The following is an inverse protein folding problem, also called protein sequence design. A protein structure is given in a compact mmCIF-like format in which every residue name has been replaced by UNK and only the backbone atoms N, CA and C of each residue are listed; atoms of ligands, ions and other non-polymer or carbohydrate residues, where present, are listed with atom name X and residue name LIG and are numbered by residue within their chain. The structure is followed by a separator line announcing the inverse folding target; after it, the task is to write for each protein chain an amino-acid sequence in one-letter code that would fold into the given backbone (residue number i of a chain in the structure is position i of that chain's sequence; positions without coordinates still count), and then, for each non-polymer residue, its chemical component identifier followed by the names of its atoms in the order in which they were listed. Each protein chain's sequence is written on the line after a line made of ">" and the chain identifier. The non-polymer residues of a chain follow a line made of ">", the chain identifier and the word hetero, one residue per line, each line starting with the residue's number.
data_IF_614685471152
#
_entry.id   IF_614685471152
#
_cell.length_a   1.000
_cell.length_b   1.000
_cell.length_c   1.000
_cell.angle_alpha   90.00
_cell.angle_beta   90.00
_cell.angle_gamma   90.00
#
_symmetry.space_group_name_H-M   'P 1'
#
loop_
_entity.id
_entity.type
_entity.pdbx_description
1 polymer ?
#
# COMPACT_ATOMS: atom_id res chain seq x y z
N UNK A 1 12.48 -3.22 -18.37
CA UNK A 1 11.81 -4.25 -18.17
C UNK A 1 10.38 -5.00 -18.54
N UNK A 2 10.15 -6.22 -18.47
CA UNK A 2 9.32 -7.20 -19.13
C UNK A 2 8.13 -7.00 -18.05
N UNK A 3 6.88 -7.98 -18.48
CA UNK A 3 5.39 -8.17 -17.68
C UNK A 3 5.90 -9.02 -16.25
N UNK A 4 7.00 -10.36 -16.72
CA UNK A 4 7.14 -10.81 -15.55
C UNK A 4 7.84 -10.31 -14.40
N UNK A 5 8.48 -9.32 -15.00
CA UNK A 5 9.49 -8.50 -13.71
C UNK A 5 8.59 -7.78 -12.70
N UNK A 6 7.34 -7.59 -12.70
CA UNK A 6 6.64 -6.63 -11.73
C UNK A 6 5.09 -7.74 -11.48
N UNK A 7 5.06 -7.60 -9.98
CA UNK A 7 3.69 -8.13 -9.43
C UNK A 7 3.53 -7.08 -8.71
N UNK A 8 2.29 -7.31 -9.16
CA UNK A 8 1.18 -5.73 -8.60
C UNK A 8 0.02 -6.67 -7.83
N UNK A 9 0.26 -6.13 -6.72
CA UNK A 9 -1.10 -6.92 -5.83
C UNK A 9 -2.32 -5.22 -4.98
N UNK A 10 -3.24 -5.41 -4.77
CA UNK A 10 -4.23 -5.02 -4.30
C UNK A 10 -4.86 -5.38 -3.10
N UNK A 11 -4.17 -4.45 -1.67
CA UNK A 11 -5.04 -4.95 -0.65
C UNK A 11 -6.17 -3.82 -0.05
N UNK A 12 -7.38 -3.87 0.03
CA UNK A 12 -8.54 -2.89 0.30
C UNK A 12 -8.39 -2.94 2.74
N UNK A 13 -8.31 -1.75 2.85
CA UNK A 13 -8.05 -1.84 4.12
C UNK A 13 -9.29 -0.99 4.77
N UNK A 14 -10.75 -1.61 4.96
CA UNK A 14 -11.78 -0.90 5.53
C UNK A 14 -12.67 -1.73 6.83
N UNK A 15 -12.96 -0.97 7.24
CA UNK A 15 -14.08 -1.47 8.38
C UNK A 15 -14.78 -2.62 8.25
N UNK A 16 -14.00 -3.95 7.43
CA UNK A 16 -15.16 -4.95 7.38
C UNK A 16 -16.04 -4.96 6.78
N UNK A 17 -16.86 -3.38 6.36
CA UNK A 17 -18.10 -3.09 5.09
C UNK A 17 -17.85 -2.46 4.09
N UNK A 18 -16.48 -2.87 3.29
CA UNK A 18 -15.88 -1.97 2.16
C UNK A 18 -16.34 -0.82 2.30
N UNK A 19 -16.82 0.21 1.47
CA UNK A 19 -17.34 1.68 1.48
C UNK A 19 -18.06 1.69 2.41
N UNK A 20 -18.71 0.96 3.25
CA UNK A 20 -19.69 1.15 4.24
C UNK A 20 -19.72 1.69 5.80
N UNK A 21 -20.13 2.79 5.93
CA UNK A 21 -19.80 3.30 7.15
C UNK A 21 -20.68 2.13 8.47
N UNK A 22 -19.50 1.34 9.07
CA UNK A 22 -20.18 0.60 10.36
C UNK A 22 -21.63 1.08 10.99
N UNK A 23 -21.15 2.25 11.35
CA UNK A 23 -21.99 3.16 12.32
C UNK A 23 -23.66 3.15 11.59
N UNK A 24 -24.00 2.99 10.57
CA UNK A 24 -25.44 3.13 10.23
C UNK A 24 -26.02 2.15 10.30
N UNK A 25 -25.03 0.66 10.54
CA UNK A 25 -25.70 -0.72 11.28
C UNK A 25 -26.32 -0.46 12.71
N UNK A 26 -25.77 0.31 13.21
CA UNK A 26 -25.81 -0.03 14.79
C UNK A 26 -26.97 0.68 15.53
N UNK A 27 -28.06 -0.32 15.96
CA UNK A 27 -29.19 0.33 16.58
C UNK A 27 -28.60 0.26 17.98
N UNK A 28 -29.19 1.85 18.63
CA UNK A 28 -29.10 2.29 19.53
C UNK A 28 -30.62 1.68 20.79
N UNK A 29 -30.49 1.94 22.34
CA UNK A 29 -31.45 1.97 22.78
C UNK A 29 -31.33 3.06 23.98
N UNK A 30 -32.86 4.07 24.29
CA UNK A 30 -32.23 4.71 25.34
C UNK A 30 -32.27 3.82 26.61
N UNK A 31 -31.83 4.66 27.53
CA UNK A 31 -31.70 4.32 29.28
C UNK A 31 -33.40 4.52 29.37
N UNK A 32 -34.09 5.04 28.40
CA UNK A 32 -35.64 5.42 29.73
C UNK A 32 -36.59 4.62 28.52
N UNK A 33 -36.38 4.43 27.41
CA UNK A 33 -36.94 3.70 26.79
C UNK A 33 -36.39 2.59 25.88
N UNK A 34 -36.46 1.27 26.62
CA UNK A 34 -35.47 0.06 25.92
C UNK A 34 -36.23 -0.72 24.63
N UNK A 35 -37.64 0.04 24.73
CA UNK A 35 -38.14 -1.41 23.39
C UNK A 35 -38.36 -0.43 22.09
N UNK A 36 -37.37 0.38 21.97
CA UNK A 36 -37.48 0.60 20.71
C UNK A 36 -36.05 1.69 20.42
N UNK A 37 -35.61 0.84 19.40
CA UNK A 37 -34.47 1.02 18.83
C UNK A 37 -34.11 1.98 17.73
N UNK A 38 -33.15 3.14 18.05
CA UNK A 38 -32.71 4.15 16.70
C UNK A 38 -31.64 4.05 16.45
N UNK A 39 -31.36 4.63 15.45
CA UNK A 39 -30.44 5.08 14.86
C UNK A 39 -29.42 6.24 14.81
N UNK A 40 -27.84 6.07 15.34
CA UNK A 40 -27.72 7.68 15.68
C UNK A 40 -26.38 8.04 14.17
N UNK A 41 -26.99 8.86 13.96
CA UNK A 41 -26.43 9.60 12.35
C UNK A 41 -24.76 10.28 13.01
N UNK A 42 -23.64 9.51 11.77
CA UNK A 42 -22.43 9.35 12.31
C UNK A 42 -22.25 11.16 12.48
N UNK A 43 -22.64 12.34 12.08
CA UNK A 43 -22.38 13.39 12.02
C UNK A 43 -22.62 13.63 13.81
N UNK A 44 -23.51 13.12 14.44
CA UNK A 44 -23.90 12.93 15.93
C UNK A 44 -23.02 12.81 16.71
N UNK A 45 -22.22 11.63 16.49
CA UNK A 45 -20.83 10.82 17.12
C UNK A 45 -19.91 11.20 17.15
N UNK A 46 -19.41 11.88 16.24
CA UNK A 46 -18.04 12.42 16.54
C UNK A 46 -17.25 12.67 14.93
N UNK A 47 -16.91 14.39 14.97
CA UNK A 47 -16.12 14.93 13.92
C UNK A 47 -15.11 14.46 13.67
N UNK A 48 -14.39 13.61 14.34
CA UNK A 48 -13.34 12.75 14.15
C UNK A 48 -13.04 11.42 13.52
N UNK A 49 -14.45 11.23 12.92
CA UNK A 49 -15.11 9.79 12.24
C UNK A 49 -14.37 10.31 10.71
N UNK A 50 -14.05 9.05 9.77
CA UNK A 50 -13.37 9.20 8.53
C UNK A 50 -14.44 9.71 7.48
N UNK A 51 -14.53 9.99 6.78
CA UNK A 51 -15.24 10.15 5.37
C UNK A 51 -15.68 9.39 4.42
N UNK A 52 -14.03 8.51 4.38
CA UNK A 52 -13.83 7.74 3.75
C UNK A 52 -13.55 6.28 4.64
N UNK A 53 -14.49 5.04 4.10
CA UNK A 53 -14.79 3.91 5.25
C UNK A 53 -13.59 2.37 4.55
N UNK A 54 -13.16 2.95 3.30
CA UNK A 54 -11.99 2.25 2.45
C UNK A 54 -10.81 3.16 1.49
N UNK A 55 -9.84 2.21 2.04
CA UNK A 55 -8.41 2.56 1.24
C UNK A 55 -8.04 0.89 0.55
N UNK A 56 -7.28 1.85 -0.43
CA UNK A 56 -6.44 0.78 -1.30
C UNK A 56 -5.35 0.64 -1.08
N UNK A 57 -4.44 0.10 -0.94
CA UNK A 57 -3.17 -0.43 -0.47
C UNK A 57 -2.30 -1.28 -2.15
N UNK A 58 -1.64 -0.09 -2.73
CA UNK A 58 -1.55 -0.71 -4.06
C UNK A 58 0.12 -1.08 -3.55
N UNK A 59 0.77 -2.74 -3.84
CA UNK A 59 1.90 -2.92 -3.78
C UNK A 59 2.37 -3.36 -4.65
N UNK A 60 3.57 -2.97 -5.03
CA UNK A 60 4.66 -3.46 -6.51
C UNK A 60 5.98 -4.18 -6.11
N UNK A 61 5.67 -5.25 -6.33
CA UNK A 61 6.87 -6.85 -5.82
C UNK A 61 7.94 -6.70 -7.53
N UNK A 62 9.21 -7.53 -7.15
CA UNK A 62 9.82 -7.91 -8.07
C UNK A 62 10.13 -9.29 -7.53
N UNK A 63 10.30 -10.41 -8.37
CA UNK A 63 10.94 -11.52 -7.86
C UNK A 63 12.82 -11.18 -7.92
N UNK A 64 13.42 -10.37 -8.74
CA UNK A 64 14.64 -10.12 -9.27
C UNK A 64 14.72 -8.45 -8.56
N UNK A 65 15.95 -8.57 -7.21
CA UNK A 65 16.49 -7.23 -6.61
C UNK A 65 16.96 -6.49 -7.47
N UNK A 66 17.63 -7.18 -8.43
CA UNK A 66 18.50 -5.93 -9.41
C UNK A 66 17.68 -4.85 -10.13
N UNK A 67 15.69 -5.33 -10.32
CA UNK A 67 15.58 -4.88 -11.22
C UNK A 67 14.63 -3.99 -10.25
N UNK A 68 14.57 -3.34 -8.93
CA UNK A 68 13.99 -2.90 -7.77
C UNK A 68 13.74 -1.49 -8.14
N UNK A 69 15.17 -0.59 -8.14
CA UNK A 69 15.53 0.59 -8.91
C UNK A 69 14.43 0.76 -9.95
N UNK A 70 14.55 0.40 -11.21
CA UNK A 70 14.31 0.61 -12.30
C UNK A 70 12.72 0.26 -12.09
N UNK A 71 12.15 -0.46 -11.76
CA UNK A 71 10.71 -0.98 -11.56
C UNK A 71 10.09 0.17 -10.12
N UNK A 72 10.68 0.78 -9.29
CA UNK A 72 10.77 2.17 -8.64
C UNK A 72 10.41 3.38 -8.97
N UNK A 73 11.25 3.71 -10.40
CA UNK A 73 11.43 4.86 -11.03
C UNK A 73 10.39 5.12 -11.82
N UNK A 74 10.00 3.44 -13.30
CA UNK A 74 9.25 3.66 -13.63
C UNK A 74 7.69 3.37 -12.91
N UNK A 75 7.41 3.01 -11.95
CA UNK A 75 6.02 3.30 -11.11
C UNK A 75 5.73 4.75 -10.94
N UNK A 76 6.89 5.24 -9.93
CA UNK A 76 6.74 6.63 -10.11
C UNK A 76 6.39 7.86 -10.97
N UNK A 77 6.68 7.47 -12.47
CA UNK A 77 6.57 8.44 -13.44
C UNK A 77 5.52 7.65 -13.92
N UNK A 78 4.56 6.62 -14.12
CA UNK A 78 3.38 6.18 -14.07
C UNK A 78 2.38 6.61 -13.02
N UNK A 79 2.83 7.00 -12.03
CA UNK A 79 2.03 7.47 -10.71
C UNK A 79 1.83 8.65 -10.85
N UNK A 80 2.93 9.96 -11.32
CA UNK A 80 2.78 11.12 -11.94
C UNK A 80 1.57 11.64 -13.13
N UNK A 81 1.53 10.73 -13.88
CA UNK A 81 0.55 10.92 -15.61
C UNK A 81 -1.27 10.25 -14.44
N UNK A 82 -1.14 9.39 -13.89
CA UNK A 82 -2.47 8.91 -13.22
C UNK A 82 -3.33 9.93 -12.63
N UNK A 83 -2.15 10.15 -11.70
CA UNK A 83 -2.83 11.06 -9.92
C UNK A 83 -2.89 12.60 -10.67
N UNK A 84 -2.78 12.92 -11.43
CA UNK A 84 -2.52 14.36 -11.79
C UNK A 84 -2.50 15.50 -10.74
N UNK A 85 -1.37 14.62 -10.27
CA UNK A 85 -1.37 15.39 -8.36
C UNK A 85 0.69 15.69 -8.51
N UNK A 86 1.32 16.85 -8.07
CA UNK A 86 2.55 16.44 -8.22
C UNK A 86 2.77 15.44 -6.92
N UNK A 87 3.71 14.74 -6.99
CA UNK A 87 3.77 13.67 -5.77
C UNK A 87 4.76 14.62 -5.00
N UNK A 88 4.38 15.06 -3.79
CA UNK A 88 5.12 15.42 -3.03
C UNK A 88 6.22 14.50 -2.57
N UNK A 89 6.85 13.85 -2.69
CA UNK A 89 7.72 12.87 -2.19
C UNK A 89 8.31 13.13 -1.13
N UNK A 90 7.81 12.61 -0.42
CA UNK A 90 8.16 12.24 1.29
C UNK A 90 9.76 11.86 0.99
N UNK A 91 10.70 12.64 1.15
CA UNK A 91 11.94 12.49 1.35
C UNK A 91 12.44 11.41 2.44
N UNK A 92 11.32 10.76 3.45
CA UNK A 92 11.73 10.15 4.33
C UNK A 92 11.15 8.76 3.93
N UNK A 93 10.61 8.29 2.94
CA UNK A 93 10.59 7.06 2.50
C UNK A 93 12.11 6.77 1.80
N UNK A 94 13.34 6.49 2.60
CA UNK A 94 14.42 6.00 1.80
C UNK A 94 14.34 4.76 1.84
N UNK A 95 14.58 4.28 0.56
CA UNK A 95 14.51 2.52 0.25
C UNK A 95 14.85 1.73 1.60
N UNK A 96 15.24 0.92 2.31
CA UNK A 96 15.90 0.74 3.68
C UNK A 96 17.03 0.07 3.07
N UNK A 97 18.35 0.58 4.16
CA UNK A 97 19.69 0.02 3.53
C UNK A 97 19.74 -1.59 3.19
N UNK A 98 19.26 -2.10 3.98
CA UNK A 98 19.04 -3.70 3.84
C UNK A 98 19.02 -3.96 2.09
N UNK A 99 17.66 -3.29 1.67
CA UNK A 99 17.16 -3.72 0.22
C UNK A 99 18.61 -3.06 -0.56
N UNK A 100 19.43 -2.50 -0.32
CA UNK A 100 20.35 -1.45 -0.99
C UNK A 100 21.33 -2.81 -1.65
N UNK A 101 21.67 -3.57 0.25
CA UNK A 101 22.13 -4.67 0.08
C UNK A 101 22.46 -5.76 -0.71
N UNK A 102 20.99 -5.91 -0.66
CA UNK A 102 20.32 -6.94 -1.97
C UNK A 102 20.78 -6.77 -3.04
N UNK A 103 20.81 -5.72 -3.63
CA UNK A 103 21.23 -5.08 -4.88
C UNK A 103 22.70 -5.84 -5.09
N UNK A 104 23.62 -5.36 -4.51
CA UNK A 104 25.06 -5.62 -4.38
C UNK A 104 25.81 -6.87 -3.85
N UNK A 105 25.14 -7.48 -2.82
CA UNK A 105 25.28 -8.78 -2.65
C UNK A 105 25.37 -9.95 -3.71
N UNK A 106 24.17 -9.86 -5.00
CA UNK A 106 24.52 -10.74 -6.03
C UNK A 106 25.04 -10.19 -7.32
N UNK A 107 25.80 -9.60 -7.10
CA UNK A 107 27.19 -9.20 -7.96
C UNK A 107 28.41 -9.82 -7.73
N UNK A 108 28.49 -10.13 -6.52
CA UNK A 108 30.14 -10.70 -5.80
C UNK A 108 29.76 -12.34 -6.27
N UNK A 109 28.69 -13.05 -6.42
CA UNK A 109 28.71 -14.05 -6.51
C UNK A 109 28.56 -14.85 -8.18
N UNK A 110 28.71 -14.13 -9.32
CA UNK A 110 29.28 -14.49 -10.48
C UNK A 110 30.37 -14.28 -10.96
N UNK A 111 31.73 -14.17 -10.43
CA UNK A 111 32.82 -13.75 -11.08
C UNK A 111 33.93 -14.54 -10.34
N UNK A 112 33.43 -15.94 -10.32
CA UNK A 112 34.53 -16.73 -9.99
C UNK A 112 33.93 -17.80 -10.35
N UNK A 113 34.58 -18.11 -11.51
CA UNK A 113 34.52 -18.89 -12.74
C UNK A 113 36.02 -18.59 -13.70
N UNK A 114 37.00 -18.23 -13.51
CA UNK A 114 38.28 -18.37 -14.49
C UNK A 114 39.24 -18.47 -13.81
N UNK A 115 39.89 -19.99 -13.48
CA UNK A 115 41.13 -20.09 -13.32
C UNK A 115 41.06 -21.21 -13.25
N UNK A 116 41.88 -22.28 -14.63
CA UNK A 116 42.40 -23.65 -14.55
C UNK A 116 42.11 -24.28 -15.77
N UNK A 117 43.28 -24.57 -16.55
CA UNK A 117 43.65 -25.89 -17.30
C UNK A 117 43.57 -25.25 -18.64
N UNK A 118 44.43 -25.26 -19.66
CA UNK A 118 46.12 -26.08 -19.20
C UNK A 118 46.52 -25.21 -20.34
#
# INVERSE_FOLDING_TARGET
>A
LVEHDVIVSFSSINYSMKENNPVDSIRFFSKFNGQESFNISQEKVSYMIPRKFQDINLRIFTRDPSKMLAIQKAFRRYLSQITKTETVVDPTVSVPAEYQNLVFSKRRRMSSCDNGST
#
